data_IF_088353523227
#
_entry.id   IF_088353523227
#
_cell.length_a   1.000
_cell.length_b   1.000
_cell.length_c   1.000
_cell.angle_alpha   90.00
_cell.angle_beta   90.00
_cell.angle_gamma   90.00
#
_symmetry.space_group_name_H-M   'P 1'
#
loop_
_entity.id
_entity.type
_entity.pdbx_description
1 polymer ?
#
# COMPACT_ATOMS: atom_id res chain seq x y z
N UNK A 1 8.87 16.73 -11.66
CA UNK A 1 9.10 16.13 -9.91
C UNK A 1 7.83 16.13 -9.99
N UNK A 2 7.21 15.24 -8.90
CA UNK A 2 6.25 14.78 -8.35
C UNK A 2 5.86 15.34 -7.26
N UNK A 3 4.76 15.45 -7.61
CA UNK A 3 3.75 16.06 -5.98
C UNK A 3 3.38 15.40 -5.02
N UNK A 4 4.11 15.26 -4.20
CA UNK A 4 3.71 14.52 -2.50
C UNK A 4 2.32 15.14 -1.94
N UNK A 5 1.26 13.71 -2.35
CA UNK A 5 0.13 14.04 -1.64
C UNK A 5 -0.01 13.79 -0.03
N UNK A 6 -0.88 15.40 0.78
CA UNK A 6 -0.61 14.85 2.16
C UNK A 6 -1.89 15.26 2.87
N UNK A 7 -3.35 15.17 1.17
CA UNK A 7 -4.57 16.00 2.28
C UNK A 7 -5.22 14.29 2.06
N UNK A 8 -4.94 12.75 2.51
CA UNK A 8 -5.25 12.14 2.39
C UNK A 8 -5.57 12.14 4.11
N UNK A 9 -6.92 11.01 4.26
CA UNK A 9 -7.93 10.92 5.61
C UNK A 9 -7.77 9.46 5.79
N UNK A 10 -7.49 8.57 6.73
CA UNK A 10 -7.38 7.18 7.47
C UNK A 10 -8.39 7.54 8.43
N UNK A 11 -9.10 6.33 8.70
CA UNK A 11 -9.17 6.14 10.27
C UNK A 11 -9.30 4.50 10.56
N UNK A 12 -9.08 3.88 11.55
CA UNK A 12 -9.23 2.32 11.94
C UNK A 12 -11.02 2.05 12.39
N UNK A 13 -10.50 1.02 12.47
CA UNK A 13 -11.40 0.08 12.96
C UNK A 13 -10.44 -1.53 14.01
N UNK A 14 -11.05 -1.70 14.79
CA UNK A 14 -10.75 -2.70 15.31
C UNK A 14 -9.45 -3.82 14.58
N UNK A 15 -10.43 -4.33 13.14
CA UNK A 15 -9.88 -5.37 12.09
C UNK A 15 -9.26 -4.41 11.08
N UNK A 16 -9.92 -3.00 10.91
CA UNK A 16 -9.32 -2.86 9.69
C UNK A 16 -8.63 -1.25 9.46
N UNK A 17 -7.60 -1.01 8.70
CA UNK A 17 -7.49 -0.14 8.52
C UNK A 17 -7.86 0.75 7.10
N UNK A 18 -8.66 2.03 7.10
CA UNK A 18 -8.95 2.62 6.01
C UNK A 18 -8.47 4.06 5.82
N UNK A 19 -8.03 3.97 4.60
CA UNK A 19 -7.18 5.24 3.70
C UNK A 19 -8.18 5.83 2.24
N UNK A 20 -8.07 6.72 2.86
CA UNK A 20 -8.85 7.72 1.62
C UNK A 20 -7.81 8.52 1.25
N UNK A 21 -8.19 8.52 -0.12
CA UNK A 21 -6.98 9.52 -1.05
C UNK A 21 -7.74 10.15 -2.33
N UNK A 22 -8.58 11.44 -2.19
CA UNK A 22 -8.43 11.97 -2.98
C UNK A 22 -7.39 11.85 -4.26
N UNK A 23 -8.27 11.56 -5.52
CA UNK A 23 -7.56 11.72 -6.65
C UNK A 23 -7.99 12.85 -7.88
N UNK A 24 -6.80 14.21 -7.33
CA UNK A 24 -7.04 15.27 -7.78
C UNK A 24 -6.95 15.03 -9.68
N UNK A 25 -7.88 15.63 -9.91
CA UNK A 25 -7.64 16.00 -11.70
C UNK A 25 -8.16 14.75 -12.70
N UNK A 26 -9.03 13.49 -11.66
CA UNK A 26 -9.23 12.25 -12.25
C UNK A 26 -8.45 11.50 -13.45
N UNK A 27 -7.34 11.42 -12.71
CA UNK A 27 -6.37 10.18 -13.50
C UNK A 27 -6.96 9.73 -14.30
N UNK A 28 -6.58 9.05 -15.44
CA UNK A 28 -7.19 8.07 -16.07
C UNK A 28 -6.17 6.43 -15.64
N UNK A 29 -4.67 7.30 -15.14
CA UNK A 29 -3.79 6.09 -14.49
C UNK A 29 -3.20 6.30 -13.13
N UNK A 30 -3.62 5.20 -12.76
CA UNK A 30 -3.67 5.38 -11.31
C UNK A 30 -2.71 3.73 -10.98
N UNK A 31 -1.98 3.73 -10.65
CA UNK A 31 -0.78 2.71 -10.16
C UNK A 31 -1.22 2.70 -8.54
N UNK A 32 -1.39 1.26 -7.94
CA UNK A 32 -1.47 1.03 -6.89
C UNK A 32 -0.75 0.09 -6.56
N UNK A 33 -0.14 -0.21 -4.60
CA UNK A 33 0.26 -0.95 -4.67
C UNK A 33 0.57 -0.68 -2.91
N UNK A 34 0.29 -2.34 -2.79
CA UNK A 34 -0.18 -2.88 -1.24
C UNK A 34 1.13 -3.93 -1.32
N UNK A 35 2.49 -4.02 0.01
CA UNK A 35 2.77 -4.98 0.12
C UNK A 35 3.08 -4.70 1.27
N UNK A 36 2.89 -5.83 2.65
CA UNK A 36 3.07 -6.08 3.93
C UNK A 36 2.93 -4.64 4.87
N UNK A 37 3.78 -3.93 4.62
CA UNK A 37 3.49 -2.29 5.65
C UNK A 37 3.90 -1.35 4.86
N UNK A 38 3.74 -1.26 3.59
CA UNK A 38 3.70 -0.21 2.59
C UNK A 38 3.37 0.15 1.47
N UNK A 39 2.41 1.21 1.31
CA UNK A 39 1.53 1.45 0.48
C UNK A 39 2.11 2.55 -0.18
N UNK A 40 1.59 2.42 -2.02
CA UNK A 40 1.72 3.61 -2.43
C UNK A 40 0.93 3.53 -3.68
N UNK A 41 0.68 5.09 -4.18
CA UNK A 41 -0.47 5.33 -4.96
C UNK A 41 0.58 6.41 -5.78
N UNK A 42 0.39 6.32 -7.49
CA UNK A 42 1.09 7.17 -8.20
C UNK A 42 -0.02 7.60 -9.39
N UNK A 43 -0.18 8.65 -9.71
CA UNK A 43 -0.77 9.14 -10.98
C UNK A 43 -0.28 10.55 -11.24
N UNK A 44 0.38 10.13 -12.62
CA UNK A 44 1.24 12.07 -12.73
C UNK A 44 0.39 12.98 -12.40
N UNK A 45 0.80 14.13 -11.67
CA UNK A 45 2.20 14.09 -10.99
C UNK A 45 2.57 14.09 -9.80
N UNK A 46 1.22 13.40 -9.61
CA UNK A 46 1.01 12.95 -8.11
C UNK A 46 1.22 11.73 -7.29
N UNK A 47 1.81 11.74 -6.22
CA UNK A 47 2.16 10.46 -5.81
C UNK A 47 2.25 10.36 -4.10
N UNK A 48 1.86 9.49 -3.77
CA UNK A 48 1.56 9.41 -2.25
C UNK A 48 2.71 7.83 -1.57
N UNK A 49 3.48 8.00 -0.89
CA UNK A 49 4.17 6.71 -0.06
C UNK A 49 4.16 6.69 1.37
N UNK A 50 3.20 6.04 1.77
CA UNK A 50 3.28 5.35 3.25
C UNK A 50 3.46 4.23 3.63
N UNK A 51 4.59 4.74 5.26
CA UNK A 51 4.79 3.25 5.83
C UNK A 51 4.39 3.45 6.98
N UNK A 52 3.14 2.41 6.90
CA UNK A 52 2.38 1.50 7.78
C UNK A 52 3.02 1.46 9.09
N UNK A 53 2.54 1.67 10.26
CA UNK A 53 2.97 1.20 11.66
C UNK A 53 3.33 0.33 11.86
N UNK A 54 2.28 -1.44 11.32
CA UNK A 54 2.31 -2.49 11.36
C UNK A 54 2.27 -3.33 9.37
N UNK A 55 2.42 -4.41 9.29
CA UNK A 55 2.11 -4.87 8.44
C UNK A 55 0.43 -5.75 8.29
N UNK A 56 0.16 -5.65 6.80
CA UNK A 56 -1.38 -5.44 6.67
C UNK A 56 -1.36 -7.17 5.65
N UNK A 57 -2.27 -8.13 6.02
CA UNK A 57 -2.71 -8.96 5.01
C UNK A 57 -3.10 -8.44 3.45
N UNK A 58 -2.43 -8.74 2.53
CA UNK A 58 -3.12 -7.99 1.42
C UNK A 58 -3.66 -8.64 0.78
N UNK A 59 -3.86 -10.68 0.99
CA UNK A 59 -5.03 -11.13 0.68
C UNK A 59 -5.99 -11.06 1.09
N UNK A 60 -6.14 -10.45 1.90
CA UNK A 60 -7.83 -9.63 3.01
C UNK A 60 -7.81 -8.54 2.77
N UNK A 61 -6.87 -7.89 2.13
CA UNK A 61 -6.76 -6.23 2.11
C UNK A 61 -7.97 -6.20 0.49
N UNK A 62 -8.57 -5.23 0.34
CA UNK A 62 -9.26 -4.51 -0.66
C UNK A 62 -8.83 -2.91 -0.99
N UNK A 63 -8.95 -2.33 -2.38
CA UNK A 63 -8.67 -1.17 -2.60
C UNK A 63 -9.62 -1.49 -3.77
N UNK A 64 -10.47 -0.08 -3.49
CA UNK A 64 -11.46 0.70 -4.21
C UNK A 64 -10.66 1.53 -5.20
N UNK A 65 -10.82 1.63 -6.88
CA UNK A 65 -10.42 2.84 -7.07
C UNK A 65 -12.05 3.93 -7.96
N UNK A 66 -12.34 4.43 -7.68
CA UNK A 66 -13.32 5.40 -8.23
C UNK A 66 -12.56 6.60 -8.89
N UNK A 67 -13.35 7.48 -10.34
CA UNK A 67 -12.84 8.68 -10.44
C UNK A 67 -12.81 9.68 -10.10
N UNK A 68 -12.77 9.59 -8.40
CA UNK A 68 -12.59 10.83 -7.97
C UNK A 68 -11.52 10.68 -6.50
N UNK A 69 -11.43 9.55 -5.99
CA UNK A 69 -10.68 9.00 -4.89
C UNK A 69 -10.51 7.73 -5.03
N UNK A 70 -9.31 7.12 -4.12
CA UNK A 70 -8.94 5.72 -4.53
C UNK A 70 -8.95 5.45 -2.62
N UNK A 71 -9.75 4.19 -2.23
CA UNK A 71 -10.28 3.73 -0.86
C UNK A 71 -9.25 2.15 -0.41
N UNK A 72 -8.75 2.57 0.33
CA UNK A 72 -7.81 1.46 0.74
C UNK A 72 -8.59 0.67 1.70
N UNK A 73 -8.79 -0.45 1.92
CA UNK A 73 -9.60 -0.98 2.89
C UNK A 73 -8.67 -2.23 3.38
N UNK A 74 -7.48 -1.74 4.05
CA UNK A 74 -6.05 -3.19 4.59
C UNK A 74 -7.25 -4.15 5.42
N UNK A 75 -6.44 -5.07 5.69
CA UNK A 75 -6.92 -5.78 6.85
C UNK A 75 -5.41 -6.45 7.60
N UNK A 76 -5.79 -5.74 9.12
CA UNK A 76 -4.61 -5.95 9.97
C UNK A 76 -4.39 -7.27 10.01
N UNK A 77 -2.96 -7.66 10.31
CA UNK A 77 -2.11 -9.03 10.63
C UNK A 77 -2.13 -9.12 12.22
N UNK A 78 -2.31 -8.07 12.70
CA UNK A 78 -2.16 -7.94 14.28
C UNK A 78 -3.73 -7.33 14.95
N UNK A 79 -4.77 -8.22 14.86
CA UNK A 79 -6.27 -8.14 15.03
C UNK A 79 -6.22 -7.59 16.34
N UNK A 80 -7.05 -6.84 16.98
CA UNK A 80 -7.06 -5.83 18.20
C UNK A 80 -5.85 -5.24 18.40
N UNK A 81 -5.09 -4.71 17.95
CA UNK A 81 -3.85 -3.90 18.41
C UNK A 81 -4.62 -2.45 17.82
N UNK A 82 -5.09 -1.75 18.57
CA UNK A 82 -5.13 -0.30 17.75
C UNK A 82 -3.72 0.84 17.38
N UNK A 83 -3.47 1.01 15.92
CA UNK A 83 -2.51 1.55 16.04
C UNK A 83 -2.08 2.99 16.03
N UNK A 84 -0.96 3.19 16.81
CA UNK A 84 -1.23 4.66 17.30
C UNK A 84 -1.12 5.84 16.32
N UNK A 85 -0.22 5.42 15.08
CA UNK A 85 -0.06 6.44 14.28
C UNK A 85 -0.44 5.89 12.98
N UNK A 86 -0.97 6.40 11.46
CA UNK A 86 -1.07 5.54 10.50
C UNK A 86 0.81 4.92 10.06
N UNK A 87 1.38 5.83 10.09
CA UNK A 87 2.20 5.37 9.66
C UNK A 87 3.88 5.70 10.76
N UNK A 88 4.51 4.42 11.03
CA UNK A 88 5.92 4.70 11.70
C UNK A 88 6.20 6.03 11.68
N UNK A 89 6.43 6.29 13.22
CA UNK A 89 7.24 7.81 13.10
C UNK A 89 8.84 7.58 13.41
N UNK A 90 9.40 8.62 13.31
CA UNK A 90 11.03 8.97 13.45
C UNK A 90 11.59 7.84 12.52
N UNK A 91 10.66 7.56 11.08
CA UNK A 91 11.26 6.76 10.10
C UNK A 91 12.63 7.55 9.36
N UNK A 92 13.91 7.05 9.54
CA UNK A 92 15.08 7.87 8.43
C UNK A 92 14.69 7.49 7.33
N UNK A 93 15.30 8.11 6.04
CA UNK A 93 15.60 8.16 5.10
C UNK A 93 16.38 6.83 4.79
N UNK A 94 17.31 6.22 5.37
CA UNK A 94 18.37 4.72 5.18
C UNK A 94 16.92 4.11 5.65
N UNK A 95 16.15 3.57 6.36
CA UNK A 95 15.19 3.13 6.69
C UNK A 95 14.10 2.89 5.72
N UNK A 96 13.09 4.15 5.16
CA UNK A 96 12.68 4.27 3.72
C UNK A 96 13.19 3.29 2.51
N UNK A 97 14.61 3.48 2.61
CA UNK A 97 15.15 2.88 1.07
C UNK A 97 14.73 1.68 1.47
N UNK A 98 15.73 0.77 2.76
CA UNK A 98 15.75 -0.59 3.11
C UNK A 98 14.43 -1.31 3.16
N UNK A 99 13.38 -0.36 3.60
CA UNK A 99 11.99 -0.83 3.60
C UNK A 99 11.13 -1.42 2.11
N UNK A 100 11.68 -0.02 1.58
CA UNK A 100 11.65 0.24 -0.32
C UNK A 100 12.00 -1.06 -0.93
N UNK A 101 13.32 -1.12 -0.61
CA UNK A 101 13.92 -2.15 -1.42
C UNK A 101 13.55 -3.65 -1.01
N UNK A 102 13.57 -4.06 0.36
CA UNK A 102 12.75 -5.00 0.65
C UNK A 102 12.02 -5.33 0.14
N UNK A 103 10.71 -4.69 -0.15
CA UNK A 103 9.48 -4.73 -0.56
C UNK A 103 9.41 -4.81 -1.79
N UNK A 104 10.27 -4.29 -2.93
CA UNK A 104 10.40 -4.88 -3.97
C UNK A 104 10.66 -6.00 -4.70
N UNK A 105 11.37 -6.50 -3.52
CA UNK A 105 12.56 -7.81 -4.01
C UNK A 105 11.30 -8.89 -3.54
N UNK A 106 10.96 -8.72 -2.17
CA UNK A 106 10.03 -9.75 -2.18
C UNK A 106 8.24 -9.38 -3.39
N UNK A 107 7.95 -8.43 -3.77
CA UNK A 107 6.93 -8.02 -4.57
C UNK A 107 7.66 -8.98 -6.05
N UNK A 108 8.92 -9.23 -6.39
CA UNK A 108 9.56 -9.70 -7.42
C UNK A 108 9.64 -11.08 -7.03
N UNK A 109 9.87 -12.13 -6.44
CA UNK A 109 10.06 -13.09 -5.77
C UNK A 109 8.37 -13.68 -5.75
N UNK A 110 7.95 -13.06 -5.48
CA UNK A 110 6.25 -13.65 -5.20
C UNK A 110 5.45 -13.83 -6.39
N UNK A 111 6.05 -12.63 -7.53
CA UNK A 111 5.41 -12.42 -9.05
C UNK A 111 6.64 -14.01 -10.03
N UNK A 112 7.30 -14.12 -9.76
CA UNK A 112 8.32 -15.20 -9.93
C UNK A 112 7.65 -16.55 -8.99
N UNK A 113 7.78 -16.50 -8.28
CA UNK A 113 7.09 -17.94 -7.83
C UNK A 113 5.53 -18.49 -8.34
N UNK A 114 4.44 -17.36 -8.16
CA UNK A 114 3.52 -17.19 -9.37
C UNK A 114 3.32 -17.92 -10.80
N UNK A 115 4.68 -17.10 -11.33
CA UNK A 115 4.30 -17.93 -12.55
C UNK A 115 5.16 -19.33 -12.75
N UNK A 116 6.05 -19.71 -11.79
CA UNK A 116 6.61 -20.68 -11.90
C UNK A 116 5.36 -22.05 -11.62
N UNK A 117 4.26 -21.64 -10.27
CA UNK A 117 3.32 -22.61 -10.00
C UNK A 117 2.50 -22.60 -10.99
N UNK A 118 2.06 -21.48 -11.83
CA UNK A 118 1.28 -21.44 -13.37
C UNK A 118 2.06 -22.58 -14.15
N UNK A 119 2.95 -22.93 -14.56
CA UNK A 119 3.29 -23.52 -15.10
C UNK A 119 3.65 -25.31 -15.28
N UNK A 120 3.62 -25.19 -13.49
CA UNK A 120 3.30 -26.68 -13.19
C UNK A 120 2.01 -27.20 -13.35
N UNK A 121 1.02 -26.54 -13.43
CA UNK A 121 0.06 -26.91 -13.42
C UNK A 121 -1.29 -27.74 -14.40
N UNK A 122 -0.05 -27.45 -15.84
CA UNK A 122 -0.54 -27.66 -16.71
C UNK A 122 0.24 -29.04 -17.47
N UNK A 123 0.88 -29.99 -16.54
CA UNK A 123 1.31 -31.44 -17.14
C UNK A 123 0.33 -32.61 -16.41
#
# INVERSE_FOLDING_TARGET
MAIVIKDYQWRQTEKRIIIHVPLKGRPKNVDLFVMDNYVKISFPPFILELFLWENVLEEESECTLTDTEAVFSLQKVSMAIEWPSLEVENISKSQKCHTRNRILEKAQSVLENRAKLKKGKNC
#
